data_IF_839679565596
#
_entry.id   IF_839679565596
#
_cell.length_a   1.000
_cell.length_b   1.000
_cell.length_c   1.000
_cell.angle_alpha   90.00
_cell.angle_beta   90.00
_cell.angle_gamma   90.00
#
_symmetry.space_group_name_H-M   'P 1'
#
loop_
_entity.id
_entity.type
_entity.pdbx_description
1 polymer ?
#
# COMPACT_ATOMS: atom_id res chain seq x y z
N UNK A 1 -8.22 -8.69 -8.95
CA UNK A 1 -7.08 -9.56 -9.29
C UNK A 1 -6.25 -8.98 -9.77
N UNK A 2 -4.78 -8.79 -8.78
CA UNK A 2 -4.03 -7.83 -9.31
C UNK A 2 -3.16 -8.45 -10.56
N UNK A 3 -3.16 -7.61 -11.48
CA UNK A 3 -1.90 -8.29 -12.74
C UNK A 3 -0.55 -8.66 -12.36
N UNK A 4 -0.26 -9.75 -12.69
CA UNK A 4 0.45 -10.30 -12.74
C UNK A 4 2.22 -9.44 -13.55
N UNK A 5 1.29 -8.60 -14.55
CA UNK A 5 1.89 -7.90 -15.30
C UNK A 5 2.82 -6.42 -14.43
N UNK A 6 1.72 -6.10 -14.03
CA UNK A 6 2.24 -4.60 -13.10
C UNK A 6 3.07 -5.20 -11.87
N UNK A 7 2.75 -6.19 -10.99
CA UNK A 7 3.52 -6.26 -10.18
C UNK A 7 5.37 -6.82 -10.43
N UNK A 8 5.37 -7.56 -12.09
CA UNK A 8 6.62 -7.47 -12.83
C UNK A 8 7.33 -6.22 -13.15
N UNK A 9 6.58 -5.73 -13.65
CA UNK A 9 6.85 -3.45 -13.92
C UNK A 9 7.24 -3.38 -12.56
N UNK A 10 6.99 -3.43 -11.67
CA UNK A 10 7.27 -2.43 -10.14
C UNK A 10 8.42 -3.27 -9.93
N UNK A 11 8.89 -4.96 -9.78
CA UNK A 11 9.96 -5.44 -9.46
C UNK A 11 10.75 -4.79 -10.40
N UNK A 12 10.81 -4.94 -11.39
CA UNK A 12 11.91 -4.16 -12.62
C UNK A 12 12.25 -3.10 -12.51
N UNK A 13 11.11 -1.61 -11.83
CA UNK A 13 11.43 -0.60 -11.69
C UNK A 13 12.36 -0.22 -10.25
N UNK A 14 12.04 -0.99 -9.76
CA UNK A 14 12.41 -1.11 -8.18
C UNK A 14 14.19 -1.60 -8.18
N UNK A 15 14.37 -2.10 -9.07
CA UNK A 15 15.42 -3.08 -9.44
C UNK A 15 16.32 -1.93 -9.93
N UNK A 16 15.97 -1.19 -11.08
CA UNK A 16 16.75 -0.29 -11.62
C UNK A 16 16.82 1.23 -10.24
N UNK A 17 15.90 1.32 -9.53
CA UNK A 17 16.59 2.29 -8.36
C UNK A 17 17.53 2.07 -7.33
N UNK A 18 17.65 0.74 -7.60
CA UNK A 18 18.68 0.14 -6.87
C UNK A 18 18.09 -0.21 -5.30
N UNK A 19 16.41 -0.59 -5.48
CA UNK A 19 15.66 -0.32 -4.89
C UNK A 19 14.94 -1.46 -4.22
N UNK A 20 15.36 -2.48 -4.93
CA UNK A 20 14.77 -4.39 -4.85
C UNK A 20 14.26 -4.74 -3.35
N UNK A 21 14.84 -4.22 -2.42
CA UNK A 21 14.31 -4.68 -1.20
C UNK A 21 13.08 -3.90 -0.66
N UNK A 22 12.55 -2.80 -1.27
CA UNK A 22 11.60 -2.44 -1.03
C UNK A 22 10.05 -3.06 -1.50
N UNK A 23 10.27 -4.51 -2.37
CA UNK A 23 9.29 -4.88 -3.08
C UNK A 23 8.40 -5.55 -1.97
N UNK A 24 8.71 -6.28 -1.60
CA UNK A 24 8.10 -7.24 -0.49
C UNK A 24 7.24 -6.24 0.65
N UNK A 25 7.47 -5.45 1.22
CA UNK A 25 7.25 -4.11 2.09
C UNK A 25 6.11 -2.93 1.03
N UNK A 26 6.43 -2.81 -0.43
CA UNK A 26 5.09 -2.09 -1.15
C UNK A 26 4.11 -3.57 -1.51
N UNK A 27 4.53 -4.54 -1.75
CA UNK A 27 2.89 -5.40 -1.92
C UNK A 27 2.78 -5.58 -0.68
N UNK A 28 2.84 -6.08 0.73
CA UNK A 28 2.27 -6.03 1.70
C UNK A 28 1.49 -4.71 1.80
N UNK A 29 2.67 -3.19 2.08
CA UNK A 29 1.68 -2.43 1.83
C UNK A 29 0.24 -2.35 0.99
N UNK A 30 0.34 -2.52 -0.73
CA UNK A 30 -0.90 -2.41 -1.26
C UNK A 30 -1.79 -3.50 -0.91
N UNK A 31 -1.60 -4.47 -0.44
CA UNK A 31 -2.73 -5.75 0.24
C UNK A 31 -3.08 -5.07 1.35
N UNK A 32 -2.97 -4.03 2.29
CA UNK A 32 -3.75 -3.26 2.78
C UNK A 32 -4.83 -2.28 2.33
N UNK A 33 -4.87 -1.95 0.97
CA UNK A 33 -5.60 -1.66 0.47
C UNK A 33 -6.70 -2.66 -0.60
N UNK A 34 -6.43 -3.92 -0.61
CA UNK A 34 -7.52 -5.06 -1.22
C UNK A 34 -9.39 -4.76 -0.67
N UNK A 35 -9.46 -4.72 -2.14
CA UNK A 35 -11.25 -4.26 -1.98
C UNK A 35 -11.43 -3.33 -2.22
N UNK A 36 -10.50 -1.95 -2.22
CA UNK A 36 -10.52 -0.29 -2.67
C UNK A 36 -11.44 -0.29 -3.69
N UNK A 37 -10.82 -1.09 -5.11
CA UNK A 37 -10.90 -1.07 -6.27
C UNK A 37 -12.46 -0.99 -6.75
N UNK A 38 -13.38 -1.56 -5.55
CA UNK A 38 -14.66 -1.78 -5.49
C UNK A 38 -15.36 -0.40 -5.06
N UNK A 39 -15.43 0.58 -4.86
CA UNK A 39 -15.61 1.26 -4.28
C UNK A 39 -14.78 2.98 -5.77
N UNK A 40 -13.97 2.78 -6.47
CA UNK A 40 -13.59 3.14 -7.73
C UNK A 40 -13.97 3.72 -8.60
N UNK A 41 -14.34 4.84 -9.08
CA UNK A 41 -15.11 4.73 -10.20
C UNK A 41 -14.23 4.23 -11.81
N UNK A 42 -14.70 3.22 -12.41
CA UNK A 42 -14.33 2.78 -13.86
C UNK A 42 -12.86 2.86 -14.00
N UNK A 43 -12.42 4.28 -14.31
CA UNK A 43 -11.50 4.67 -15.03
C UNK A 43 -10.58 5.33 -13.54
N UNK A 44 -10.89 5.13 -12.81
CA UNK A 44 -9.81 5.61 -11.78
C UNK A 44 -8.69 4.35 -11.47
N UNK A 45 -7.50 4.70 -11.72
CA UNK A 45 -6.32 4.07 -11.70
C UNK A 45 -6.09 2.78 -10.42
N UNK A 46 -6.32 1.68 -10.76
CA UNK A 46 -6.02 0.82 -9.07
C UNK A 46 -5.12 1.69 -8.48
N UNK A 47 -5.13 1.13 -6.87
CA UNK A 47 -3.29 1.60 -6.54
C UNK A 47 -2.18 0.58 -6.60
N UNK A 48 -2.30 -0.25 -7.43
CA UNK A 48 -1.10 -1.09 -8.08
C UNK A 48 -0.39 0.13 -9.47
N UNK A 49 -1.71 0.20 -10.14
CA UNK A 49 -1.20 1.11 -11.35
C UNK A 49 -0.85 2.57 -10.65
N UNK A 50 -1.47 3.26 -9.77
CA UNK A 50 -0.52 4.42 -9.35
C UNK A 50 0.86 4.36 -8.83
N UNK A 51 0.75 3.19 -8.34
CA UNK A 51 2.65 3.18 -7.67
C UNK A 51 3.42 2.63 -8.31
N UNK A 52 3.01 1.29 -9.87
CA UNK A 52 3.63 2.00 -11.01
C UNK A 52 4.37 3.05 -11.21
N UNK A 53 3.26 4.25 -11.65
CA UNK A 53 3.19 5.12 -12.55
C UNK A 53 4.51 5.88 -11.39
N UNK A 54 3.97 6.35 -10.10
CA UNK A 54 4.70 6.82 -9.51
C UNK A 54 6.09 6.30 -9.03
N UNK A 55 6.25 5.20 -9.24
CA UNK A 55 7.56 4.87 -9.51
C UNK A 55 8.71 4.89 -10.91
N UNK A 56 7.53 4.65 -11.45
CA UNK A 56 8.02 5.56 -13.33
C UNK A 56 8.94 6.74 -12.93
N UNK A 57 8.29 7.58 -12.22
CA UNK A 57 8.47 9.12 -12.42
C UNK A 57 9.72 9.46 -11.30
N UNK A 58 10.12 8.66 -10.49
CA UNK A 58 11.39 8.66 -9.46
C UNK A 58 12.69 8.50 -10.21
N UNK A 59 13.51 9.37 -10.63
CA UNK A 59 14.80 9.44 -10.68
C UNK A 59 15.68 8.81 -9.65
N UNK A 60 16.45 8.15 -9.80
CA UNK A 60 17.87 7.49 -8.56
C UNK A 60 18.07 8.24 -7.76
N UNK A 61 17.47 8.26 -6.40
CA UNK A 61 17.64 9.09 -5.32
C UNK A 61 17.91 8.30 -4.03
N UNK A 62 17.49 8.89 -2.56
CA UNK A 62 17.96 8.27 -1.72
C UNK A 62 16.70 7.75 -0.88
N UNK A 63 16.47 6.74 -0.03
CA UNK A 63 15.32 6.11 0.49
C UNK A 63 14.02 6.50 0.89
N UNK A 64 14.98 7.87 1.64
CA UNK A 64 13.69 9.03 2.50
C UNK A 64 13.22 9.79 1.19
N UNK A 65 14.06 10.10 0.06
CA UNK A 65 13.09 11.34 -1.10
C UNK A 65 12.31 10.00 -1.90
N UNK A 66 12.60 8.67 -1.62
CA UNK A 66 11.97 8.34 -2.56
C UNK A 66 10.52 7.76 -1.67
N UNK A 67 10.33 7.42 -0.58
CA UNK A 67 9.24 7.16 0.25
C UNK A 67 8.25 8.55 -0.25
N UNK A 68 9.06 9.71 0.34
CA UNK A 68 8.11 11.05 0.47
C UNK A 68 7.50 11.19 -1.32
N UNK A 69 8.44 10.86 -2.27
CA UNK A 69 7.49 11.00 -3.47
C UNK A 69 6.10 9.47 -3.68
N UNK A 70 6.56 8.84 -3.51
CA UNK A 70 5.24 7.69 -3.25
C UNK A 70 4.12 8.43 -2.50
N UNK A 71 4.80 8.54 -1.34
CA UNK A 71 3.06 8.82 -0.49
C UNK A 71 2.85 9.86 -0.75
N UNK A 72 3.43 10.77 -1.29
CA UNK A 72 2.84 12.45 -1.95
C UNK A 72 1.95 12.18 -3.10
N UNK A 73 2.28 11.12 -3.81
CA UNK A 73 1.54 11.09 -5.20
C UNK A 73 0.74 10.10 -5.23
N UNK A 74 0.21 9.34 -4.67
CA UNK A 74 -0.49 8.42 -4.65
C UNK A 74 -1.91 8.72 -4.17
N UNK A 75 -3.06 8.68 -5.02
CA UNK A 75 -4.38 9.02 -4.59
C UNK A 75 -4.90 7.97 -3.70
N UNK A 76 -4.41 6.57 -3.90
CA UNK A 76 -5.31 5.61 -3.47
C UNK A 76 -5.77 6.37 -1.95
N UNK A 77 -4.51 6.48 -0.95
CA UNK A 77 -4.37 7.15 0.08
C UNK A 77 -4.92 8.47 0.83
N UNK A 78 -5.85 9.01 -0.14
CA UNK A 78 -6.67 9.54 0.07
C UNK A 78 -8.38 9.23 0.40
N UNK A 79 -8.52 8.08 0.04
CA UNK A 79 -9.70 7.77 0.26
C UNK A 79 -9.78 7.33 1.47
N UNK A 80 -11.11 7.50 1.98
CA UNK A 80 -11.49 7.12 3.51
C UNK A 80 -13.05 5.94 3.34
N UNK A 81 -12.67 5.43 4.54
CA UNK A 81 -13.70 4.29 4.66
C UNK A 81 -14.42 4.11 5.94
N UNK A 82 -15.72 4.47 7.01
CA UNK A 82 -16.02 4.07 7.65
C UNK A 82 -17.67 3.37 7.83
N UNK A 83 -17.47 2.79 9.08
CA UNK A 83 -18.95 2.21 8.91
C UNK A 83 -19.52 3.85 10.44
N UNK A 84 -20.78 3.45 10.16
CA UNK A 84 -21.74 3.91 10.97
C UNK A 84 -21.55 3.90 12.89
N UNK A 85 -20.97 5.15 13.46
CA UNK A 85 -21.03 4.95 14.77
C UNK A 85 -19.49 4.58 14.91
N UNK A 86 -18.65 4.16 14.24
CA UNK A 86 -17.06 3.66 14.37
C UNK A 86 -15.91 4.73 14.13
N UNK A 87 -14.67 4.18 14.11
CA UNK A 87 -13.87 5.04 13.50
C UNK A 87 -13.45 4.98 11.99
N UNK A 88 -12.51 5.43 11.51
CA UNK A 88 -12.29 5.32 10.64
C UNK A 88 -11.30 4.21 10.11
N UNK A 89 -11.45 3.38 8.97
CA UNK A 89 -10.32 2.54 8.71
C UNK A 89 -9.06 3.41 8.63
N UNK A 90 -8.01 2.76 8.98
CA UNK A 90 -6.61 2.79 8.92
C UNK A 90 -5.46 1.99 8.78
N UNK A 91 -4.94 1.58 7.47
CA UNK A 91 -4.45 0.78 6.55
C UNK A 91 -2.96 0.57 7.60
N UNK A 92 -2.75 1.39 8.32
CA UNK A 92 -1.25 1.09 9.27
C UNK A 92 -1.95 0.25 10.40
N UNK A 93 -3.00 -0.17 10.39
CA UNK A 93 -3.53 -1.32 11.55
C UNK A 93 -4.07 -2.39 11.40
N UNK A 94 -4.66 -2.50 10.44
CA UNK A 94 -5.70 -3.35 9.43
C UNK A 94 -5.80 -3.48 8.09
N UNK A 95 -5.71 -4.51 7.93
CA UNK A 95 -6.31 -4.42 5.98
C UNK A 95 -8.31 -4.04 5.77
N UNK A 96 -8.17 -3.19 4.34
CA UNK A 96 -8.98 -2.72 4.04
C UNK A 96 -9.97 -4.12 3.93
N UNK A 97 -10.07 -5.20 3.51
CA UNK A 97 -10.57 -6.63 3.47
C UNK A 97 -11.22 -7.13 4.87
N UNK A 98 -10.25 -7.13 5.80
CA UNK A 98 -10.35 -7.64 7.22
C UNK A 98 -11.52 -6.57 7.95
N UNK A 99 -11.38 -5.08 7.91
CA UNK A 99 -12.33 -4.23 8.08
C UNK A 99 -13.39 -4.16 7.49
N UNK A 100 -14.04 -4.64 6.43
CA UNK A 100 -15.07 -4.62 5.70
C UNK A 100 -15.72 -6.11 6.53
N UNK A 101 -14.90 -7.05 6.70
CA UNK A 101 -15.34 -8.30 6.95
C UNK A 101 -15.86 -8.11 8.37
N UNK A 102 -15.34 -7.54 9.15
CA UNK A 102 -16.21 -7.19 10.85
C UNK A 102 -17.06 -6.94 10.78
N UNK A 103 -18.41 -6.21 9.80
CA UNK A 103 -19.77 -5.76 9.99
C UNK A 103 -20.16 -6.23 8.64
N UNK A 104 -20.58 -7.52 8.84
CA UNK A 104 -21.17 -8.35 7.47
C UNK A 104 -22.61 -7.15 7.19
N UNK A 105 -22.74 -7.20 5.47
CA UNK A 105 -24.11 -6.50 5.91
C UNK A 105 -24.25 -4.81 6.19
N UNK A 106 -23.37 -4.07 7.07
CA UNK A 106 -23.13 -3.10 6.74
C UNK A 106 -22.69 -2.32 5.64
N UNK A 107 -23.39 -1.29 4.52
CA UNK A 107 -22.87 -0.66 3.69
C UNK A 107 -22.02 0.84 4.88
N UNK A 108 -20.59 0.96 4.22
CA UNK A 108 -19.61 1.62 4.64
C UNK A 108 -19.66 2.98 4.24
N UNK A 109 -19.73 4.30 5.07
CA UNK A 109 -19.34 5.69 3.74
C UNK A 109 -17.86 5.50 3.23
N UNK A 110 -17.88 5.59 2.30
CA UNK A 110 -16.81 5.92 1.10
C UNK A 110 -16.60 7.30 0.63
N UNK A 111 -15.34 7.65 0.96
CA UNK A 111 -15.70 9.05 0.08
C UNK A 111 -13.83 9.43 0.02
N UNK A 112 -13.41 10.45 -0.65
CA UNK A 112 -12.33 11.17 -0.94
C UNK A 112 -11.99 12.03 -0.50
N UNK A 113 -10.68 12.68 0.01
CA UNK A 113 -10.07 13.73 0.45
C UNK A 113 -8.66 14.27 0.24
N UNK A 114 -8.60 15.74 0.47
CA UNK A 114 -7.18 15.98 -0.24
C UNK A 114 -6.04 15.48 0.02
N UNK A 115 -5.58 15.30 1.79
CA UNK A 115 -4.74 14.59 2.06
C UNK A 115 -5.23 13.28 2.16
N UNK A 116 -3.83 12.51 2.55
CA UNK A 116 -3.70 11.31 2.50
C UNK A 116 -4.15 10.83 4.00
N UNK A 117 -4.57 9.49 4.47
CA UNK A 117 -4.82 9.05 5.86
C UNK A 117 -4.18 7.66 5.70
N UNK A 118 -3.52 7.07 6.98
CA UNK A 118 -2.60 8.21 7.90
C UNK A 118 -2.10 9.86 7.24
N UNK A 119 -1.51 10.31 8.14
CA UNK A 119 -0.79 11.40 8.05
C UNK A 119 0.70 11.01 7.09
N UNK A 120 1.03 11.87 6.37
CA UNK A 120 2.15 11.04 5.05
C UNK A 120 3.55 10.31 6.11
N UNK A 121 3.46 11.29 7.17
CA UNK A 121 4.32 11.05 7.74
C UNK A 121 4.52 9.64 8.74
N UNK A 122 3.39 9.26 8.90
CA UNK A 122 3.32 8.06 10.02
C UNK A 122 3.30 6.68 8.60
N UNK A 123 2.85 7.28 7.64
CA UNK A 123 2.82 6.21 6.21
C UNK A 123 4.12 5.60 5.96
N UNK A 124 5.43 6.69 5.82
CA UNK A 124 6.50 6.79 5.68
C UNK A 124 7.26 5.56 6.81
N UNK A 125 7.21 6.18 8.24
CA UNK A 125 7.89 5.52 9.15
C UNK A 125 7.08 4.21 9.44
N UNK A 126 6.08 3.61 9.20
CA UNK A 126 5.40 2.50 9.08
C UNK A 126 6.34 1.77 7.56
N UNK A 127 6.67 2.23 6.72
CA UNK A 127 7.24 1.81 5.87
C UNK A 127 8.59 1.45 5.81
N UNK A 128 9.19 2.46 6.64
CA UNK A 128 10.63 2.04 6.85
C UNK A 128 11.14 0.66 8.03
N UNK A 129 9.52 0.64 8.79
CA UNK A 129 10.01 -0.11 9.89
C UNK A 129 9.91 -1.62 9.40
N UNK A 130 9.05 -1.06 8.09
CA UNK A 130 9.08 -3.18 7.04
C UNK A 130 10.18 -3.03 6.59
N UNK A 131 11.04 -2.46 6.17
CA UNK A 131 11.88 -2.44 5.12
C UNK A 131 13.03 -2.91 5.71
N UNK A 132 13.19 -2.46 7.11
CA UNK A 132 14.25 -2.76 8.29
C UNK A 132 14.22 -3.67 9.44
N UNK A 133 12.54 -4.90 8.98
CA UNK A 133 12.50 -5.92 10.02
C UNK A 133 13.34 -6.89 9.50
N UNK A 134 14.13 -7.89 9.95
CA UNK A 134 14.57 -8.91 9.41
C UNK A 134 13.67 -9.69 8.86
N UNK A 135 14.17 -10.40 7.32
CA UNK A 135 13.81 -11.32 6.75
C UNK A 135 13.79 -12.23 7.28
N UNK A 136 12.99 -12.94 8.35
CA UNK A 136 13.25 -13.74 9.27
C UNK A 136 13.09 -15.40 8.50
N UNK A 137 13.98 -15.23 7.99
CA UNK A 137 14.37 -16.67 7.47
C UNK A 137 13.59 -17.73 8.01
N UNK A 138 12.70 -18.76 7.31
CA UNK A 138 11.89 -20.17 8.21
C UNK A 138 13.51 -20.93 7.92
N UNK A 139 13.71 -20.86 9.77
CA UNK A 139 14.85 -22.02 9.95
C UNK A 139 14.54 -23.28 9.52
N UNK A 140 14.55 -23.85 8.70
CA UNK A 140 14.73 -25.29 8.39
C UNK A 140 15.10 -25.96 9.68
N UNK A 141 13.83 -26.59 11.03
CA UNK A 141 14.01 -27.07 11.77
C UNK A 141 14.77 -28.17 11.09
N UNK A 142 15.87 -28.90 10.96
CA UNK A 142 16.31 -30.18 10.58
C UNK A 142 15.97 -31.04 11.81
N UNK A 143 15.25 -31.92 11.30
CA UNK A 143 14.34 -33.37 12.66
C UNK A 143 15.10 -33.89 12.47
N UNK A 144 16.44 -34.48 13.76
CA UNK A 144 16.90 -35.81 14.00
C UNK A 144 16.22 -36.60 13.39
#
# INVERSE_FOLDING_TARGET
MTDLNLILQIATRLKALNAAHWYIPLLEWLALYDGLTQFLEPETPTPEMQLLSALIGIAPTNEILMAYHLVGSLDFLKWRIRFEGEDRWNPTQQSLASYLAEKPGQIPAVWHWESATPAPEIIIDWLFTKIQAPIVQPTLTNGQ
#
